data_IF_317144633823
#
_entry.id   IF_317144633823
#
_cell.length_a   1.000
_cell.length_b   1.000
_cell.length_c   1.000
_cell.angle_alpha   90.00
_cell.angle_beta   90.00
_cell.angle_gamma   90.00
#
_symmetry.space_group_name_H-M   'P 1'
#
loop_
_entity.id
_entity.type
_entity.pdbx_description
1 polymer ?
#
# COMPACT_ATOMS: atom_id res chain seq x y z
N UNK A 1 19.03 -38.45 -32.61
CA UNK A 1 18.14 -39.23 -31.91
C UNK A 1 17.48 -38.96 -30.87
N UNK A 2 16.19 -38.03 -31.11
CA UNK A 2 14.87 -38.83 -31.47
C UNK A 2 14.01 -39.02 -30.02
N UNK A 3 13.47 -38.15 -29.61
CA UNK A 3 11.66 -39.19 -29.32
C UNK A 3 12.04 -39.25 -27.97
N UNK A 4 11.14 -38.95 -26.92
CA UNK A 4 9.49 -38.63 -26.77
C UNK A 4 8.93 -38.74 -25.67
N UNK A 5 8.31 -37.78 -25.31
CA UNK A 5 7.02 -38.94 -24.35
C UNK A 5 7.25 -39.07 -23.15
N UNK A 6 5.80 -38.95 -22.47
CA UNK A 6 4.84 -39.55 -21.26
C UNK A 6 4.88 -39.23 -20.18
N UNK A 7 4.35 -38.83 -19.48
CA UNK A 7 2.45 -39.18 -18.56
C UNK A 7 3.26 -39.44 -17.43
N UNK A 8 2.77 -38.81 -16.32
CA UNK A 8 1.38 -39.12 -15.77
C UNK A 8 1.00 -39.73 -15.04
N UNK A 9 1.86 -40.04 -13.51
CA UNK A 9 0.89 -40.72 -12.64
C UNK A 9 0.59 -40.18 -11.62
N UNK A 10 -0.43 -38.99 -11.35
CA UNK A 10 -1.08 -39.20 -10.67
C UNK A 10 -1.52 -40.41 -10.14
N UNK A 11 -0.90 -40.20 -8.18
CA UNK A 11 -1.34 -41.32 -7.79
C UNK A 11 -1.79 -40.51 -6.26
N UNK A 12 -2.73 -40.15 -5.98
CA UNK A 12 -3.28 -39.36 -4.76
C UNK A 12 -4.10 -40.56 -4.26
N UNK A 13 -3.19 -41.29 -3.31
CA UNK A 13 -4.31 -42.14 -2.24
C UNK A 13 -4.92 -41.52 -1.87
N UNK A 14 -6.56 -41.72 -2.33
CA UNK A 14 -7.68 -40.93 -1.55
C UNK A 14 -7.74 -42.06 -0.60
N UNK A 15 -7.61 -41.51 0.81
CA UNK A 15 -8.41 -42.45 2.17
C UNK A 15 -9.57 -41.96 2.42
N UNK A 16 -10.45 -42.41 2.21
CA UNK A 16 -12.38 -41.64 2.48
C UNK A 16 -12.10 -42.08 3.87
N UNK A 17 -13.15 -41.01 4.41
CA UNK A 17 -13.62 -40.79 5.66
C UNK A 17 -13.27 -39.54 6.62
N UNK A 18 -14.22 -38.71 6.79
CA UNK A 18 -15.30 -38.06 7.31
C UNK A 18 -16.14 -37.49 6.58
N UNK A 19 -17.74 -37.27 6.92
CA UNK A 19 -18.46 -35.75 6.86
C UNK A 19 -18.38 -34.59 7.72
N UNK A 20 -18.31 -33.46 6.64
CA UNK A 20 -19.11 -32.28 7.49
C UNK A 20 -18.33 -31.93 8.31
N UNK A 21 -17.01 -31.11 8.79
CA UNK A 21 -17.35 -30.01 9.24
C UNK A 21 -16.58 -28.78 8.46
N UNK A 22 -16.63 -27.84 7.70
CA UNK A 22 -16.13 -26.91 6.66
C UNK A 22 -15.73 -26.23 7.67
N UNK A 23 -14.45 -25.93 8.17
CA UNK A 23 -14.12 -24.99 8.96
C UNK A 23 -14.38 -23.49 8.32
N UNK A 24 -15.13 -22.70 8.46
CA UNK A 24 -15.09 -21.40 8.08
C UNK A 24 -14.22 -21.15 7.75
N UNK A 25 -13.97 -20.60 6.42
CA UNK A 25 -12.92 -20.38 5.89
C UNK A 25 -12.83 -18.67 6.62
N UNK A 26 -12.23 -18.97 7.27
CA UNK A 26 -11.28 -17.45 7.49
C UNK A 26 -11.49 -16.28 6.58
N UNK A 27 -12.44 -15.76 6.25
CA UNK A 27 -12.59 -14.39 5.89
C UNK A 27 -11.17 -13.64 5.66
N UNK A 28 -10.82 -13.61 4.75
CA UNK A 28 -9.13 -12.61 4.88
C UNK A 28 -10.08 -11.28 5.77
N UNK A 29 -9.55 -10.81 6.34
CA UNK A 29 -9.80 -9.47 7.54
C UNK A 29 -9.45 -8.48 6.33
N UNK A 30 -10.73 -7.98 6.10
CA UNK A 30 -10.48 -6.96 4.31
C UNK A 30 -9.29 -6.11 4.58
N UNK A 31 -8.68 -6.18 3.83
CA UNK A 31 -7.48 -5.37 3.46
C UNK A 31 -7.76 -3.93 3.70
N UNK A 32 -7.19 -3.56 4.96
CA UNK A 32 -7.10 -1.84 5.73
C UNK A 32 -6.46 -1.07 4.35
N UNK A 33 -7.20 -0.20 3.78
CA UNK A 33 -6.22 0.65 2.59
C UNK A 33 -5.52 1.46 3.39
N UNK A 34 -4.28 1.64 3.37
CA UNK A 34 -3.37 2.76 4.16
C UNK A 34 -3.45 3.99 4.23
N UNK A 35 -4.41 4.96 3.98
CA UNK A 35 -4.01 6.48 3.89
C UNK A 35 -2.86 6.40 3.42
N UNK A 36 -2.83 7.64 2.06
CA UNK A 36 -0.75 7.75 1.66
C UNK A 36 -1.37 9.33 1.21
N UNK A 37 0.02 10.07 1.37
CA UNK A 37 0.23 11.36 1.29
C UNK A 37 1.86 10.92 0.43
N UNK A 38 1.54 12.31 -0.99
CA UNK A 38 2.47 12.07 -2.05
C UNK A 38 2.68 13.19 -2.61
N UNK A 39 4.11 13.59 -2.93
CA UNK A 39 4.74 14.40 -3.51
C UNK A 39 4.78 13.94 -5.20
N UNK A 40 4.74 14.76 -6.02
CA UNK A 40 5.55 14.69 -7.22
C UNK A 40 7.15 15.82 -7.70
N UNK A 41 7.07 16.76 -6.48
CA UNK A 41 8.49 17.76 -6.18
C UNK A 41 9.10 17.12 -5.72
N UNK A 42 9.00 15.64 -4.58
CA UNK A 42 9.78 14.96 -4.05
C UNK A 42 9.27 14.02 -3.33
N UNK A 43 10.16 12.67 -2.48
CA UNK A 43 10.39 11.86 -2.03
C UNK A 43 10.16 11.82 -1.00
N UNK A 44 9.83 11.08 -0.16
CA UNK A 44 9.61 10.81 1.36
C UNK A 44 11.06 10.78 2.11
N UNK A 45 11.62 11.68 2.81
CA UNK A 45 13.11 11.38 3.33
C UNK A 45 14.02 12.66 2.27
N UNK A 46 13.81 12.97 1.67
CA UNK A 46 14.51 13.97 0.38
C UNK A 46 14.41 15.49 0.39
N UNK A 47 14.86 15.71 0.03
CA UNK A 47 15.10 17.29 -0.03
C UNK A 47 14.16 18.02 -0.64
N UNK A 48 13.09 19.14 0.03
CA UNK A 48 12.45 19.75 -0.63
C UNK A 48 12.49 20.71 -1.71
N UNK A 49 12.46 20.62 -3.20
CA UNK A 49 13.19 21.53 -3.92
C UNK A 49 12.82 23.08 -3.62
N UNK A 50 14.01 23.60 -3.90
CA UNK A 50 13.82 25.56 -3.77
C UNK A 50 12.57 26.39 -3.65
N UNK A 51 12.42 25.99 -5.44
CA UNK A 51 10.90 26.47 -5.50
C UNK A 51 9.87 26.84 -4.64
N UNK A 52 9.64 25.64 -3.73
CA UNK A 52 8.71 25.47 -2.44
C UNK A 52 8.97 25.92 -1.08
N UNK A 53 10.31 26.32 -1.11
CA UNK A 53 10.87 27.02 0.27
C UNK A 53 11.04 28.68 0.18
N UNK A 54 10.90 29.23 1.63
CA UNK A 54 10.98 30.49 1.85
C UNK A 54 12.16 31.20 0.89
N UNK A 55 13.17 30.31 0.67
CA UNK A 55 14.46 31.08 0.05
C UNK A 55 13.91 31.21 -2.06
N UNK A 56 13.25 30.59 -1.90
CA UNK A 56 12.73 30.39 -3.18
C UNK A 56 11.45 31.31 -3.96
N UNK A 57 10.17 30.34 -4.36
CA UNK A 57 8.67 31.10 -4.78
C UNK A 57 7.83 31.36 -3.38
N UNK A 58 8.58 30.45 -2.11
CA UNK A 58 7.77 29.96 -0.96
C UNK A 58 5.93 29.48 -1.70
N UNK A 59 5.59 29.01 -2.52
CA UNK A 59 4.44 28.45 -2.72
C UNK A 59 4.46 27.09 -2.42
N UNK A 60 3.26 26.64 -2.31
CA UNK A 60 3.16 24.97 -1.76
C UNK A 60 3.77 23.92 -2.74
N UNK A 61 3.90 22.79 -1.98
CA UNK A 61 4.11 21.59 -3.20
C UNK A 61 2.82 21.18 -3.74
N UNK A 62 2.70 20.41 -4.54
CA UNK A 62 1.67 19.46 -5.20
C UNK A 62 1.70 18.33 -4.49
N UNK A 63 0.39 17.95 -3.75
CA UNK A 63 -0.03 17.62 -2.94
C UNK A 63 -0.77 16.33 -3.53
N UNK A 64 -0.92 15.27 -3.52
CA UNK A 64 -2.09 13.67 -3.47
C UNK A 64 -2.53 12.71 -2.61
N UNK A 65 -3.43 12.74 -2.14
CA UNK A 65 -4.12 11.61 -1.19
C UNK A 65 -4.20 10.66 -2.02
N UNK A 66 -3.87 9.42 -1.44
CA UNK A 66 -4.67 8.08 -2.03
C UNK A 66 -5.26 7.09 -0.70
N UNK A 67 -6.10 6.08 -0.87
CA UNK A 67 -6.53 5.33 0.08
C UNK A 67 -7.39 6.26 0.92
N UNK A 68 -8.45 7.11 0.91
CA UNK A 68 -9.22 8.09 1.42
C UNK A 68 -10.46 7.25 2.13
N UNK A 69 -10.67 6.87 3.22
CA UNK A 69 -11.72 6.14 3.83
C UNK A 69 -12.63 6.74 2.82
N UNK A 70 -13.64 5.29 2.92
CA UNK A 70 -15.21 5.52 2.85
C UNK A 70 -15.86 6.47 3.54
N UNK A 71 -16.84 7.51 3.33
CA UNK A 71 -16.93 8.29 4.36
C UNK A 71 -16.75 8.82 5.40
N UNK A 72 -15.06 9.21 4.50
CA UNK A 72 -13.92 10.60 5.15
C UNK A 72 -14.95 11.76 4.61
N UNK A 73 -15.24 12.64 5.90
CA UNK A 73 -15.70 13.72 5.17
C UNK A 73 -15.16 15.18 4.95
N UNK A 74 -13.85 14.96 5.63
CA UNK A 74 -13.04 16.24 5.71
C UNK A 74 -11.20 15.39 6.06
N UNK A 75 -10.38 16.29 5.39
CA UNK A 75 -9.03 16.13 6.03
C UNK A 75 -8.03 17.10 6.26
N UNK A 76 -7.42 17.05 7.06
CA UNK A 76 -6.66 18.10 7.61
C UNK A 76 -4.96 18.11 7.30
N UNK A 77 -4.00 18.82 6.85
CA UNK A 77 -2.78 18.79 6.71
C UNK A 77 -2.30 19.44 7.62
N UNK A 78 -1.16 18.97 8.42
CA UNK A 78 -0.61 19.32 9.09
C UNK A 78 0.78 19.78 8.97
N UNK A 79 1.85 20.57 8.64
CA UNK A 79 3.24 20.71 8.08
C UNK A 79 4.23 21.42 9.31
N UNK A 80 4.63 20.30 10.05
CA UNK A 80 5.35 20.49 11.49
C UNK A 80 6.81 20.36 11.02
N UNK A 81 7.77 21.44 11.77
CA UNK A 81 9.17 21.70 11.64
C UNK A 81 9.96 21.72 13.13
N UNK A 82 9.94 20.01 13.36
CA UNK A 82 10.62 20.06 14.91
C UNK A 82 12.20 21.05 14.81
N UNK A 83 12.98 21.58 13.88
CA UNK A 83 13.75 21.91 13.69
C UNK A 83 13.78 23.25 13.59
N UNK A 84 12.85 23.95 13.57
CA UNK A 84 12.70 25.15 13.48
C UNK A 84 12.90 26.36 14.92
N UNK A 85 13.76 27.42 14.88
CA UNK A 85 14.32 27.20 16.28
C UNK A 85 12.50 28.52 17.09
N UNK A 86 13.21 27.90 18.20
CA UNK A 86 11.86 28.61 19.23
C UNK A 86 12.50 29.95 19.35
N UNK A 87 11.05 30.55 18.82
CA UNK A 87 11.31 32.42 18.35
C UNK A 87 11.50 32.92 19.70
#
# INVERSE_FOLDING_TARGET
MARKISSLVFLCLFVAGAPGAQQPATEPAPATKVLTLTSSAFKTGEAIPKRYTADGMDVSPPLKWKNVPDGCKSLALIADDPDAPVG
#
